data_IF_477278330389
#
_entry.id   IF_477278330389
#
_cell.length_a   1.000
_cell.length_b   1.000
_cell.length_c   1.000
_cell.angle_alpha   90.00
_cell.angle_beta   90.00
_cell.angle_gamma   90.00
#
_symmetry.space_group_name_H-M   'P 1'
#
loop_
_entity.id
_entity.type
_entity.pdbx_description
1 polymer ?
#
# COMPACT_ATOMS: atom_id res chain seq x y z
N UNK A 1 -11.68 14.34 -6.33
CA UNK A 1 -11.77 13.45 -5.10
C UNK A 1 -10.74 12.34 -5.58
N UNK A 2 -9.55 12.11 -5.22
CA UNK A 2 -9.09 11.18 -5.47
C UNK A 2 -9.72 10.07 -4.60
N UNK A 3 -10.01 8.58 -5.11
CA UNK A 3 -10.29 7.47 -4.44
C UNK A 3 -9.55 6.41 -4.41
N UNK A 4 -9.18 6.49 -3.19
CA UNK A 4 -7.97 5.33 -3.06
C UNK A 4 -8.71 3.96 -2.54
N UNK A 5 -8.42 2.80 -2.90
CA UNK A 5 -8.80 1.61 -3.19
C UNK A 5 -8.02 1.21 -1.46
N UNK A 6 -8.79 1.22 -0.41
CA UNK A 6 -7.76 0.27 0.95
C UNK A 6 -7.70 -1.16 0.41
N UNK A 7 -6.99 -1.64 0.04
CA UNK A 7 -6.90 -3.62 0.22
C UNK A 7 -5.46 -3.53 1.30
N UNK A 8 -6.57 -4.83 1.94
CA UNK A 8 -6.14 -5.58 2.72
C UNK A 8 -4.23 -6.62 2.39
N UNK A 9 -2.96 -5.68 2.25
CA UNK A 9 -2.01 -7.10 1.75
C UNK A 9 -1.19 -7.76 3.12
N UNK A 10 -0.61 -8.86 3.07
CA UNK A 10 0.29 -9.69 4.41
C UNK A 10 1.60 -8.63 4.32
N UNK A 11 2.26 -8.25 5.37
CA UNK A 11 4.06 -7.67 5.20
C UNK A 11 4.65 -8.39 4.13
N UNK A 12 4.78 -9.68 3.78
CA UNK A 12 5.04 -10.24 3.19
C UNK A 12 5.23 -9.97 1.45
N UNK A 13 4.03 -9.45 1.20
CA UNK A 13 3.73 -8.83 -0.14
C UNK A 13 3.60 -7.54 -0.70
N UNK A 14 4.67 -7.02 0.76
CA UNK A 14 4.89 -5.49 0.05
C UNK A 14 5.68 -5.06 -0.88
N UNK A 15 5.68 -3.97 -1.44
CA UNK A 15 6.82 -3.78 -2.82
C UNK A 15 6.83 -2.20 -2.35
N UNK A 16 8.11 -1.85 -3.24
CA UNK A 16 8.12 -0.73 -3.29
C UNK A 16 6.84 -0.14 -4.14
N UNK A 17 6.99 1.29 -3.81
CA UNK A 17 6.36 2.15 -4.77
C UNK A 17 4.85 2.03 -4.01
N UNK A 18 4.24 0.97 -3.19
CA UNK A 18 3.01 0.49 -2.46
C UNK A 18 3.39 1.84 -1.22
N UNK A 19 1.75 2.21 -0.64
CA UNK A 19 1.70 3.27 -0.18
C UNK A 19 0.76 2.36 1.40
N UNK A 20 1.32 2.44 1.96
CA UNK A 20 0.81 2.21 3.42
C UNK A 20 0.09 2.69 4.47
N UNK A 21 -1.15 2.43 5.33
CA UNK A 21 -1.35 3.30 6.12
C UNK A 21 -0.41 2.65 7.57
N UNK A 22 -0.16 3.50 8.55
CA UNK A 22 0.24 3.17 9.95
C UNK A 22 0.31 4.42 10.58
N UNK A 23 -0.22 3.93 12.01
CA UNK A 23 -0.54 4.95 12.96
C UNK A 23 -1.38 6.22 12.44
N UNK A 24 -2.55 5.93 11.88
CA UNK A 24 -2.97 7.07 10.89
C UNK A 24 -2.36 7.98 10.08
N UNK A 25 -0.91 7.85 9.72
CA UNK A 25 -0.04 7.93 8.21
C UNK A 25 0.19 7.10 7.22
N UNK A 26 0.03 8.11 6.05
CA UNK A 26 0.18 7.10 4.88
C UNK A 26 1.29 7.64 4.58
N UNK A 27 2.14 6.20 4.50
CA UNK A 27 3.81 6.20 4.12
C UNK A 27 4.20 5.67 3.06
N UNK A 28 4.59 6.33 1.84
CA UNK A 28 5.22 5.35 0.20
C UNK A 28 6.24 4.86 1.16
N UNK A 29 6.46 3.49 0.85
CA UNK A 29 7.74 2.84 0.57
C UNK A 29 8.61 3.07 -0.47
N UNK A 30 9.56 3.34 -0.51
CA UNK A 30 10.35 3.54 -1.49
C UNK A 30 11.25 2.21 -1.73
N UNK A 31 11.86 2.08 -0.58
CA UNK A 31 13.01 1.07 -0.99
C UNK A 31 12.30 -0.83 0.58
N UNK A 32 12.35 -1.73 0.26
CA UNK A 32 12.55 -3.06 0.40
C UNK A 32 13.84 -2.86 1.24
N UNK A 33 14.29 -2.95 2.36
CA UNK A 33 15.69 -3.34 2.81
C UNK A 33 15.54 -4.83 3.52
N UNK A 34 14.88 -5.26 3.68
CA UNK A 34 15.19 -6.44 4.53
C UNK A 34 13.96 -7.65 4.67
N UNK A 35 13.61 -9.03 4.52
CA UNK A 35 12.74 -9.85 4.70
C UNK A 35 13.36 -10.47 5.70
N UNK A 36 12.65 -11.00 6.63
CA UNK A 36 13.38 -12.14 7.66
C UNK A 36 12.22 -12.91 8.09
N UNK A 37 12.10 -13.91 8.01
CA UNK A 37 11.02 -15.13 8.42
C UNK A 37 11.70 -15.30 9.91
N UNK A 38 11.16 -15.19 11.41
CA UNK A 38 11.61 -15.21 12.69
C UNK A 38 10.61 -16.24 13.08
N UNK A 39 10.86 -17.10 14.18
CA UNK A 39 10.39 -18.21 14.78
C UNK A 39 8.79 -17.18 15.59
N UNK A 40 9.45 -15.90 15.60
CA UNK A 40 8.11 -15.40 16.10
C UNK A 40 7.19 -14.53 14.99
N UNK A 41 7.69 -14.63 13.65
CA UNK A 41 6.86 -14.17 12.89
C UNK A 41 7.65 -13.88 11.83
N UNK A 42 7.61 -12.76 10.34
CA UNK A 42 7.95 -12.23 9.45
C UNK A 42 8.06 -10.42 10.15
N UNK A 43 9.56 -10.53 9.54
CA UNK A 43 9.71 -8.93 9.99
C UNK A 43 10.38 -8.02 8.46
N UNK A 44 9.79 -7.37 7.76
CA UNK A 44 9.99 -6.66 6.92
C UNK A 44 10.25 -4.84 7.58
N UNK A 45 11.79 -5.11 7.18
CA UNK A 45 12.32 -3.67 7.16
C UNK A 45 12.03 -3.02 6.01
N UNK A 46 11.76 -1.60 5.89
CA UNK A 46 11.50 -0.68 4.63
C UNK A 46 11.40 0.78 4.90
N UNK A 47 12.19 1.62 3.59
CA UNK A 47 12.31 2.97 3.59
C UNK A 47 11.47 3.77 3.18
N UNK A 48 11.30 4.67 4.05
CA UNK A 48 10.58 6.13 3.38
C UNK A 48 11.01 7.56 3.24
N UNK A 49 9.85 8.12 3.12
CA UNK A 49 10.54 9.68 2.96
C UNK A 49 10.75 9.82 3.72
N UNK A 50 12.13 10.94 4.76
CA UNK A 50 11.79 10.95 6.03
C UNK A 50 12.65 10.09 6.91
N UNK A 51 12.79 8.81 6.25
CA UNK A 51 13.54 7.89 7.29
C UNK A 51 12.96 6.59 6.61
N UNK A 52 12.91 5.43 8.06
CA UNK A 52 12.49 4.09 7.37
C UNK A 52 12.10 3.36 8.94
N UNK A 53 11.32 2.35 8.78
CA UNK A 53 10.37 1.21 9.86
C UNK A 53 10.54 -0.02 9.41
N UNK A 54 9.89 -0.57 10.55
CA UNK A 54 9.99 -1.94 10.61
C UNK A 54 8.52 -2.66 11.22
N UNK A 55 8.14 -3.70 9.94
CA UNK A 55 7.33 -4.08 10.50
C UNK A 55 7.39 -5.42 10.36
N UNK A 56 6.38 -5.76 12.06
CA UNK A 56 6.73 -7.34 12.32
C UNK A 56 5.37 -7.85 12.18
N UNK A 57 5.17 -8.81 11.86
CA UNK A 57 4.25 -9.66 11.93
C UNK A 57 4.31 -11.05 12.71
N UNK A 58 3.26 -10.89 13.84
CA UNK A 58 3.04 -12.82 14.23
C UNK A 58 2.17 -13.07 12.99
N UNK A 59 2.40 -14.18 12.61
CA UNK A 59 1.06 -15.21 11.88
C UNK A 59 -0.03 -14.35 11.13
N UNK A 60 -0.01 -13.51 9.87
CA UNK A 60 -1.29 -13.28 9.17
C UNK A 60 -1.56 -11.96 9.16
N UNK A 61 -0.58 -11.14 9.98
CA UNK A 61 -0.66 -9.63 10.15
C UNK A 61 -0.82 -8.71 8.70
N UNK A 62 -1.92 -8.49 8.39
CA UNK A 62 -2.44 -7.61 7.27
C UNK A 62 -2.42 -6.02 7.36
N UNK A 63 -1.82 -5.35 6.09
CA UNK A 63 -1.63 -4.09 6.47
C UNK A 63 -2.38 -3.35 5.35
N UNK A 64 -3.17 -2.43 5.63
CA UNK A 64 -4.38 -1.35 4.58
C UNK A 64 -2.99 -0.77 3.47
N UNK A 65 -2.95 -1.07 2.03
CA UNK A 65 -2.19 -1.08 1.17
C UNK A 65 -3.10 0.41 0.54
N UNK A 66 -3.04 1.70 0.52
CA UNK A 66 -3.68 2.24 -0.41
C UNK A 66 -3.10 2.32 -1.71
N UNK A 67 -4.12 2.07 -2.79
CA UNK A 67 -3.74 1.94 -4.09
C UNK A 67 -4.08 2.73 -4.97
N UNK A 68 -3.14 3.70 -4.88
CA UNK A 68 -3.73 4.73 -5.86
C UNK A 68 -4.86 4.07 -6.87
N UNK A 69 -5.93 4.11 -7.47
CA UNK A 69 -6.23 4.26 -8.08
C UNK A 69 -5.75 5.68 -9.39
N UNK A 70 -5.01 5.90 -10.30
CA UNK A 70 -4.76 6.38 -11.20
C UNK A 70 -6.50 6.36 -11.70
N UNK A 71 -7.51 7.39 -11.65
CA UNK A 71 -8.93 7.72 -11.89
C UNK A 71 -7.98 8.38 -13.33
N UNK A 72 -8.02 7.43 -14.79
CA UNK A 72 -7.62 7.62 -15.68
C UNK A 72 -8.74 8.65 -16.26
N UNK A 73 -8.47 10.09 -16.01
CA UNK A 73 -9.43 11.07 -16.43
C UNK A 73 -9.53 10.98 -18.04
N UNK A 74 -10.13 10.02 -18.33
CA UNK A 74 -10.94 10.41 -20.11
C UNK A 74 -11.69 9.38 -20.31
N UNK A 75 -13.07 9.24 -20.06
CA UNK A 75 -13.99 8.56 -20.53
C UNK A 75 -15.17 9.46 -20.25
N UNK A 76 -14.94 11.03 -20.91
CA UNK A 76 -16.32 11.25 -21.65
C UNK A 76 -17.47 10.41 -22.33
N UNK A 77 -18.51 9.73 -21.11
CA UNK A 77 -19.70 9.28 -21.94
C UNK A 77 -19.92 10.19 -21.98
N UNK A 78 -20.58 10.78 -23.40
CA UNK A 78 -21.71 11.33 -24.31
C UNK A 78 -22.40 10.59 -24.09
N UNK A 79 -23.79 10.46 -23.21
CA UNK A 79 -25.44 9.92 -24.00
C UNK A 79 -25.63 10.42 -24.66
N UNK A 80 -26.13 10.84 -26.17
CA UNK A 80 -26.75 11.61 -26.89
C UNK A 80 -28.08 10.44 -26.85
N UNK A 81 -29.01 11.35 -26.16
CA UNK A 81 -30.49 10.84 -26.02
C UNK A 81 -30.94 10.94 -27.63
N UNK A 82 -31.36 10.41 -28.14
CA UNK A 82 -31.82 10.53 -29.26
C UNK A 82 -33.18 10.32 -28.96
N UNK A 83 -34.34 10.56 -28.82
CA UNK A 83 -35.54 10.61 -29.59
C UNK A 83 -36.40 11.79 -29.54
#
# INVERSE_FOLDING_TARGET
MCRYKSNCTTIGLLKPGMIIRYHDEDLKIIKLLERKLTPKGLICKYKVNGGGGVLTAHSGLRVNVLTERHVNENRRTWYMQGK
#
